data_IF_144905788609
#
_entry.id   IF_144905788609
#
_cell.length_a   1.000
_cell.length_b   1.000
_cell.length_c   1.000
_cell.angle_alpha   90.00
_cell.angle_beta   90.00
_cell.angle_gamma   90.00
#
_symmetry.space_group_name_H-M   'P 1'
#
loop_
_entity.id
_entity.type
_entity.pdbx_description
1 polymer ?
#
# COMPACT_ATOMS: atom_id res chain seq x y z
N UNK A 1 -9.15 -2.07 -45.12
CA UNK A 1 -9.47 -2.87 -43.29
C UNK A 1 -9.14 -2.50 -42.50
N UNK A 2 -9.55 -1.81 -41.48
CA UNK A 2 -8.17 -2.04 -40.33
C UNK A 2 -8.64 -2.79 -38.86
N UNK A 3 -8.77 -4.10 -39.08
CA UNK A 3 -9.37 -5.11 -37.69
C UNK A 3 -7.93 -5.29 -37.07
N UNK A 4 -6.32 -4.92 -37.64
CA UNK A 4 -5.44 -5.28 -36.85
C UNK A 4 -5.22 -4.19 -36.03
N UNK A 5 -5.56 -3.21 -35.91
CA UNK A 5 -5.56 -1.86 -34.93
C UNK A 5 -6.32 -2.04 -33.57
N UNK A 6 -7.18 -3.24 -33.40
CA UNK A 6 -8.15 -3.86 -32.61
C UNK A 6 -7.86 -5.04 -31.43
N UNK A 7 -6.53 -4.83 -31.80
CA UNK A 7 -6.23 -6.49 -30.81
C UNK A 7 -4.88 -6.03 -30.66
N UNK A 8 -4.80 -5.05 -30.05
CA UNK A 8 -3.03 -4.57 -29.61
C UNK A 8 -3.44 -5.34 -27.83
N UNK A 9 -3.23 -6.58 -27.69
CA UNK A 9 -3.35 -7.05 -25.83
C UNK A 9 -1.75 -6.53 -25.63
N UNK A 10 -2.30 -4.72 -24.27
CA UNK A 10 -1.65 -4.45 -23.91
C UNK A 10 -1.36 -5.17 -22.61
N UNK A 11 -2.88 -6.08 -22.09
CA UNK A 11 -2.62 -7.34 -21.16
C UNK A 11 -2.27 -8.61 -22.04
N UNK A 12 -1.38 -9.29 -22.37
CA UNK A 12 -0.71 -10.55 -23.22
C UNK A 12 -1.73 -12.11 -22.13
N UNK A 13 -2.21 -11.38 -20.88
CA UNK A 13 -2.71 -12.56 -19.85
C UNK A 13 -3.06 -11.99 -18.94
N UNK A 14 -4.67 -12.25 -18.35
CA UNK A 14 -5.33 -10.94 -16.86
C UNK A 14 -4.13 -11.70 -15.44
N UNK A 15 -3.49 -13.08 -15.71
CA UNK A 15 -2.82 -13.26 -14.58
C UNK A 15 -1.74 -12.14 -14.43
N UNK A 16 -1.28 -12.49 -15.44
CA UNK A 16 0.34 -11.40 -15.59
C UNK A 16 0.10 -9.90 -15.12
N UNK A 17 -1.42 -9.44 -15.93
CA UNK A 17 -1.82 -7.78 -14.81
C UNK A 17 -1.76 -7.64 -13.65
N UNK A 18 -2.51 -9.40 -13.16
CA UNK A 18 -2.54 -8.48 -11.71
C UNK A 18 -1.60 -9.17 -11.07
N UNK A 19 -0.21 -9.80 -11.63
CA UNK A 19 0.63 -10.35 -10.56
C UNK A 19 1.58 -8.92 -10.62
N UNK A 20 1.44 -8.30 -11.96
CA UNK A 20 1.72 -6.88 -12.20
C UNK A 20 1.70 -5.53 -11.34
N UNK A 21 0.35 -5.43 -10.96
CA UNK A 21 -0.27 -4.64 -10.46
C UNK A 21 -0.10 -5.00 -8.86
N UNK A 22 -0.08 -6.10 -8.66
CA UNK A 22 0.21 -6.75 -7.19
C UNK A 22 1.54 -6.03 -6.67
N UNK A 23 2.38 -5.96 -7.58
CA UNK A 23 4.01 -6.01 -7.08
C UNK A 23 4.21 -4.26 -7.07
N UNK A 24 3.49 -3.23 -8.40
CA UNK A 24 3.26 -2.34 -7.99
C UNK A 24 2.56 -1.97 -6.60
N UNK A 25 1.69 -2.61 -6.39
CA UNK A 25 0.86 -1.69 -5.34
C UNK A 25 2.08 -2.19 -4.23
N UNK A 26 2.49 -3.11 -3.62
CA UNK A 26 3.57 -2.71 -2.55
C UNK A 26 4.60 -2.46 -2.60
N UNK A 27 5.46 -2.03 -3.81
CA UNK A 27 6.20 -1.04 -4.29
C UNK A 27 5.78 -0.02 -3.95
N UNK A 28 4.38 0.84 -4.28
CA UNK A 28 4.52 1.99 -4.25
C UNK A 28 3.59 2.55 -2.39
N UNK A 29 3.34 1.25 -2.02
CA UNK A 29 3.55 1.43 -0.63
C UNK A 29 3.97 1.30 0.25
N UNK A 30 5.86 0.55 0.16
CA UNK A 30 6.65 0.14 1.12
C UNK A 30 7.50 1.17 0.66
N UNK A 31 8.23 1.47 -0.72
CA UNK A 31 9.24 1.67 -1.03
C UNK A 31 9.24 3.47 -1.30
N UNK A 32 8.10 3.76 -1.49
CA UNK A 32 7.80 5.08 -2.38
C UNK A 32 7.88 6.36 -1.37
N UNK A 33 8.99 6.82 -0.67
CA UNK A 33 7.60 8.20 0.35
C UNK A 33 7.31 9.28 -0.74
N UNK A 34 6.26 10.02 -0.01
CA UNK A 34 5.48 10.78 -0.86
C UNK A 34 5.94 12.46 -0.01
N UNK A 35 5.79 12.98 -0.73
CA UNK A 35 6.12 15.00 0.31
C UNK A 35 4.79 14.81 0.54
N UNK A 36 3.93 14.35 0.30
CA UNK A 36 2.12 14.81 1.01
C UNK A 36 2.19 13.75 2.35
N UNK A 37 2.89 12.79 2.55
CA UNK A 37 3.38 12.13 3.74
C UNK A 37 4.27 12.76 4.53
N UNK A 38 5.24 13.87 4.20
CA UNK A 38 6.10 14.40 4.77
C UNK A 38 7.65 13.45 4.79
N UNK A 39 7.22 12.85 3.29
CA UNK A 39 8.76 11.72 2.75
C UNK A 39 8.64 9.94 3.38
N UNK A 40 7.69 9.93 4.23
CA UNK A 40 7.34 8.67 4.62
C UNK A 40 6.48 8.04 3.55
N UNK A 41 6.72 6.50 3.43
CA UNK A 41 6.09 5.20 2.90
C UNK A 41 4.36 6.35 3.42
N UNK A 42 3.42 5.16 2.41
CA UNK A 42 2.30 4.99 2.97
C UNK A 42 2.16 4.03 4.07
N UNK A 43 3.12 3.04 4.04
CA UNK A 43 3.14 1.69 5.05
C UNK A 43 3.52 2.27 6.25
N UNK A 44 4.09 3.09 6.56
CA UNK A 44 5.09 3.84 7.37
C UNK A 44 4.36 4.62 8.15
N UNK A 45 3.18 5.21 7.34
CA UNK A 45 1.95 6.35 8.09
C UNK A 45 1.23 5.44 8.52
N UNK A 46 0.75 4.52 8.06
CA UNK A 46 -0.69 3.65 8.50
C UNK A 46 0.11 3.00 9.86
N UNK A 47 1.24 2.90 10.06
CA UNK A 47 2.02 2.49 11.54
C UNK A 47 2.11 3.70 12.78
N UNK A 48 2.03 4.55 11.81
CA UNK A 48 2.49 6.20 12.83
C UNK A 48 0.74 6.32 13.11
N UNK A 49 -0.24 6.44 12.28
CA UNK A 49 -0.87 6.64 12.00
C UNK A 49 -2.34 5.67 13.19
N UNK A 50 -1.82 4.51 13.22
CA UNK A 50 -2.30 3.52 14.31
C UNK A 50 -1.66 4.01 15.95
N UNK A 51 -0.99 5.02 15.67
CA UNK A 51 0.10 5.14 17.06
C UNK A 51 -1.27 6.56 17.28
N UNK A 52 -2.17 6.52 18.29
CA UNK A 52 -2.16 6.40 19.42
C UNK A 52 -3.89 6.16 20.13
N UNK A 53 -3.53 4.95 20.35
CA UNK A 53 -5.38 4.13 20.98
C UNK A 53 -4.76 3.12 21.79
N UNK A 54 -2.93 2.49 21.98
CA UNK A 54 -3.09 1.43 22.88
C UNK A 54 -1.84 1.35 23.55
N UNK A 55 -1.79 2.27 24.21
CA UNK A 55 -1.17 3.80 25.53
C UNK A 55 -1.60 4.45 26.45
N UNK A 56 -3.31 3.77 26.86
CA UNK A 56 -3.45 4.62 28.12
C UNK A 56 -4.92 4.19 28.92
N UNK A 57 -5.26 2.60 28.55
CA UNK A 57 -5.83 2.17 29.44
C UNK A 57 -5.02 0.58 30.00
N UNK A 58 -4.91 1.00 31.06
CA UNK A 58 -4.05 0.31 31.89
C UNK A 58 -2.93 0.20 32.77
N UNK A 59 -2.90 1.48 33.14
CA UNK A 59 -1.55 2.27 34.28
C UNK A 59 -2.43 1.69 35.72
N UNK A 60 -2.06 0.28 36.17
CA UNK A 60 -1.66 0.09 37.68
C UNK A 60 -2.87 0.84 38.77
N UNK A 61 -3.66 -0.76 38.95
CA UNK A 61 -3.98 -0.38 40.40
C UNK A 61 -2.27 -1.26 41.19
N UNK A 62 -2.11 -0.44 42.19
CA UNK A 62 -1.49 -1.87 43.12
C UNK A 62 -2.09 -1.73 44.52
N UNK A 63 -2.93 -3.03 44.44
CA UNK A 63 -3.94 -3.56 45.96
C UNK A 63 -2.56 -3.73 46.77
N UNK A 64 -2.86 -3.18 47.91
CA UNK A 64 -2.30 -3.21 49.59
C UNK A 64 -2.37 -1.94 50.00
#
# INVERSE_FOLDING_TARGET
>A
MRIECLNEPWFLDLEGAQELLETWRIDYNTERPHSSLKGVTPGEFTVAAQTPLRASFGASLPSA
#
